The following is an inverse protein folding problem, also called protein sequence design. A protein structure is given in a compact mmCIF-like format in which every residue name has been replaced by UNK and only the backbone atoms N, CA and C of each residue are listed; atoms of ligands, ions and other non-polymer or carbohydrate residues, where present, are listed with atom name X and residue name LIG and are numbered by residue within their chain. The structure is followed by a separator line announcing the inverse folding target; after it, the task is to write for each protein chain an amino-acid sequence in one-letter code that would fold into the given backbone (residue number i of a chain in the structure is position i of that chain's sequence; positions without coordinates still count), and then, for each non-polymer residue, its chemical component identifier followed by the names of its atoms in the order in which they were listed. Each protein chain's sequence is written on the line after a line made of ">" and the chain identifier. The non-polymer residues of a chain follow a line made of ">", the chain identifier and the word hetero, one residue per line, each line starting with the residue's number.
data_IF_588212850880
#
_entry.id   IF_588212850880
#
_cell.length_a   1.000
_cell.length_b   1.000
_cell.length_c   1.000
_cell.angle_alpha   90.00
_cell.angle_beta   90.00
_cell.angle_gamma   90.00
#
_symmetry.space_group_name_H-M   'P 1'
#
loop_
_entity.id
_entity.type
_entity.pdbx_description
1 polymer ?
#
# COMPACT_ATOMS: atom_id res chain seq x y z
N UNK A 1 2.51 -23.17 16.36
CA UNK A 1 2.17 -22.22 16.81
C UNK A 1 3.78 -21.50 16.26
N UNK A 2 5.12 -22.76 16.41
CA UNK A 2 6.48 -22.23 16.00
C UNK A 2 6.43 -22.03 14.66
N UNK A 3 5.36 -21.65 13.60
CA UNK A 3 5.46 -21.07 12.10
C UNK A 3 5.08 -19.85 12.38
N UNK A 4 3.87 -19.33 12.84
CA UNK A 4 4.17 -18.19 13.44
C UNK A 4 5.22 -17.54 13.76
N UNK A 5 5.54 -17.45 15.17
CA UNK A 5 7.07 -17.29 15.62
C UNK A 5 8.25 -16.72 14.55
N UNK A 6 8.70 -17.90 13.80
CA UNK A 6 9.20 -17.95 12.98
C UNK A 6 9.29 -16.89 12.17
N UNK A 7 7.66 -17.03 11.21
CA UNK A 7 7.87 -15.87 10.65
C UNK A 7 7.69 -14.19 11.00
N UNK A 8 7.23 -14.29 12.08
CA UNK A 8 7.57 -13.10 12.90
C UNK A 8 8.87 -12.16 12.94
N UNK A 9 9.86 -13.57 13.26
CA UNK A 9 11.06 -12.99 13.80
C UNK A 9 11.70 -12.77 12.21
N UNK A 10 11.65 -13.49 11.36
CA UNK A 10 11.84 -12.96 9.86
C UNK A 10 11.61 -11.54 9.52
N UNK A 11 10.32 -11.03 9.58
CA UNK A 11 9.12 -10.07 9.31
C UNK A 11 9.85 -8.79 10.20
N UNK A 12 10.27 -9.08 11.48
CA UNK A 12 11.21 -8.07 12.47
C UNK A 12 12.30 -8.04 12.18
N UNK A 13 13.49 -8.88 11.50
CA UNK A 13 14.66 -8.52 11.11
C UNK A 13 14.91 -7.88 10.02
N UNK A 14 13.51 -8.10 8.95
CA UNK A 14 13.33 -7.32 7.76
C UNK A 14 13.18 -5.70 7.73
N UNK A 15 12.10 -5.59 8.49
CA UNK A 15 11.52 -4.14 9.34
C UNK A 15 12.57 -3.53 10.08
N UNK A 16 13.78 -4.07 10.72
CA UNK A 16 14.86 -3.66 11.59
C UNK A 16 15.67 -3.25 10.34
N UNK A 17 16.34 -3.67 9.73
CA UNK A 17 17.03 -3.56 8.33
C UNK A 17 16.52 -2.31 7.75
N UNK A 18 15.17 -2.05 7.30
CA UNK A 18 14.59 -1.59 6.21
C UNK A 18 14.85 0.31 6.97
N UNK A 19 14.76 -0.05 8.61
CA UNK A 19 14.53 1.14 9.54
C UNK A 19 15.86 1.86 9.47
N UNK A 20 16.90 0.86 9.53
CA UNK A 20 18.11 1.32 9.42
C UNK A 20 19.07 1.87 8.33
N UNK A 21 18.31 1.43 7.16
CA UNK A 21 18.64 1.59 5.55
C UNK A 21 17.96 3.60 5.74
N UNK A 22 16.75 3.22 6.02
CA UNK A 22 15.75 4.71 6.11
C UNK A 22 16.66 5.97 6.83
N UNK A 23 17.29 5.57 8.34
CA UNK A 23 17.81 5.97 9.24
C UNK A 23 18.85 6.75 8.60
N UNK A 24 19.74 5.39 7.69
CA UNK A 24 20.92 5.86 7.17
C UNK A 24 20.52 7.34 6.10
N UNK A 25 20.07 6.99 5.28
CA UNK A 25 19.39 7.60 3.75
C UNK A 25 19.20 9.06 4.53
N UNK A 26 18.48 9.23 5.60
CA UNK A 26 18.08 10.72 6.20
C UNK A 26 19.04 11.42 6.68
N UNK A 27 19.74 10.81 7.42
CA UNK A 27 20.75 11.40 8.02
C UNK A 27 21.84 12.12 6.62
N UNK A 28 22.56 10.82 6.20
CA UNK A 28 23.56 10.53 5.53
C UNK A 28 23.24 11.31 4.03
N UNK A 29 21.92 10.93 2.96
CA UNK A 29 22.22 11.08 1.77
C UNK A 29 21.34 12.46 1.57
N UNK A 30 20.04 12.08 2.25
CA UNK A 30 18.95 13.31 1.90
C UNK A 30 19.25 14.81 2.48
N UNK A 31 20.35 15.27 3.17
CA UNK A 31 20.44 16.43 3.45
C UNK A 31 21.71 17.13 2.18
N UNK A 32 21.93 16.08 1.44
CA UNK A 32 23.05 16.45 0.26
C UNK A 32 21.99 17.45 -1.07
N UNK A 33 20.74 17.12 -1.02
CA UNK A 33 19.82 17.86 -1.93
C UNK A 33 18.32 17.89 -0.95
N UNK A 34 18.79 19.04 -0.80
CA UNK A 34 17.07 18.69 0.51
C UNK A 34 15.81 19.45 -1.05
N UNK A 35 16.25 20.04 -1.69
CA UNK A 35 14.93 20.41 -2.55
C UNK A 35 14.56 19.22 -3.00
N UNK A 36 15.06 18.36 -3.72
CA UNK A 36 14.70 16.78 -4.06
C UNK A 36 13.85 16.40 -3.42
N UNK A 37 14.63 15.93 -1.81
CA UNK A 37 13.84 15.44 -0.44
C UNK A 37 12.84 16.00 -0.07
N UNK A 38 12.40 17.35 -0.45
CA UNK A 38 11.32 18.29 -0.49
C UNK A 38 10.13 18.02 -1.03
N UNK A 39 10.49 17.86 -2.45
CA UNK A 39 9.55 17.88 -3.17
C UNK A 39 9.18 16.50 -3.26
N UNK A 40 10.23 15.15 -3.20
CA UNK A 40 9.55 14.22 -2.86
C UNK A 40 8.87 13.91 -2.16
N UNK A 41 9.14 14.53 -0.52
CA UNK A 41 8.20 14.35 0.39
C UNK A 41 6.79 14.97 -0.14
N UNK A 42 6.85 16.20 -0.44
CA UNK A 42 5.37 16.55 -1.28
C UNK A 42 5.12 15.79 -1.85
N UNK A 43 5.41 15.26 -2.80
CA UNK A 43 4.46 14.45 -3.92
C UNK A 43 4.23 13.05 -3.31
N UNK A 44 5.18 12.45 -1.91
CA UNK A 44 4.39 11.21 -1.37
C UNK A 44 3.45 11.49 -0.41
N UNK A 45 3.83 12.84 0.47
CA UNK A 45 2.53 13.04 1.19
C UNK A 45 1.02 13.10 0.86
N UNK A 46 1.25 14.12 -0.64
CA UNK A 46 -0.04 14.31 -1.24
C UNK A 46 -0.53 13.02 -1.72
N UNK A 47 0.30 11.95 -2.20
CA UNK A 47 -0.27 10.36 -3.02
C UNK A 47 -1.19 10.06 -1.50
N UNK A 48 -0.14 9.95 -0.52
CA UNK A 48 -0.86 9.17 1.16
C UNK A 48 -2.28 10.01 1.52
N UNK A 49 -2.38 11.02 1.16
CA UNK A 49 -3.46 11.66 1.40
C UNK A 49 -5.03 11.10 0.46
N UNK A 50 -4.51 11.20 -1.07
CA UNK A 50 -4.84 10.73 -2.11
C UNK A 50 -5.70 9.16 -2.02
N UNK A 51 -4.75 8.26 -1.62
CA UNK A 51 -4.79 7.07 -1.60
C UNK A 51 -6.29 6.35 -0.98
N UNK A 52 -6.78 7.06 -0.07
CA UNK A 52 -7.93 6.32 0.26
C UNK A 52 -9.41 6.56 -0.41
N UNK A 53 -9.27 7.79 -0.89
CA UNK A 53 -10.12 8.29 -1.76
C UNK A 53 -9.96 7.54 -3.25
N UNK A 54 -8.97 7.14 -3.77
CA UNK A 54 -8.78 5.85 -4.74
C UNK A 54 -9.22 4.53 -4.22
N UNK A 55 -8.56 3.94 -3.06
CA UNK A 55 -8.60 2.79 -2.72
C UNK A 55 -10.20 2.43 -2.25
N UNK A 56 -10.92 3.50 -1.98
CA UNK A 56 -12.95 3.13 -1.77
C UNK A 56 -12.86 2.22 -0.28
N UNK A 57 -12.00 1.85 0.24
CA UNK A 57 -11.67 0.94 1.36
C UNK A 57 -11.37 -0.90 0.73
N UNK A 58 -11.15 -0.63 -0.52
CA UNK A 58 -11.00 -2.29 -0.86
C UNK A 58 -10.09 -2.95 -0.88
N UNK A 59 -8.68 -2.03 0.20
CA UNK A 59 -8.00 -2.93 0.81
C UNK A 59 -8.55 -3.94 2.26
N UNK A 60 -9.75 -3.23 2.48
CA UNK A 60 -10.17 -3.87 4.23
C UNK A 60 -11.31 -5.08 3.50
N UNK A 61 -11.82 -4.77 2.17
CA UNK A 61 -12.84 -5.86 1.65
C UNK A 61 -11.80 -6.85 1.02
N UNK A 62 -10.24 -6.64 0.72
CA UNK A 62 -9.64 -7.84 0.71
C UNK A 62 -9.66 -8.82 1.45
N UNK A 63 -8.83 -7.92 2.80
CA UNK A 63 -8.18 -9.34 3.32
C UNK A 63 -9.29 -9.32 4.08
N UNK A 64 -10.70 -9.39 4.74
CA UNK A 64 -11.64 -9.72 5.47
C UNK A 64 -12.35 -10.76 4.34
N UNK A 65 -12.59 -10.78 3.06
CA UNK A 65 -13.35 -11.65 2.05
C UNK A 65 -12.33 -12.99 1.33
N UNK A 66 -11.17 -12.11 1.37
CA UNK A 66 -9.87 -13.04 0.40
C UNK A 66 -10.22 -14.73 1.10
N UNK A 67 -10.63 -14.88 2.95
CA UNK A 67 -10.29 -16.23 3.13
C UNK A 67 -11.67 -17.54 2.98
N UNK A 68 -12.72 -16.49 2.58
CA UNK A 68 -13.95 -17.17 1.91
C UNK A 68 -13.90 -17.33 0.90
N UNK A 69 -13.48 -16.92 -0.18
CA UNK A 69 -13.14 -16.98 -1.08
C UNK A 69 -12.06 -18.37 -1.82
N UNK A 70 -11.04 -18.31 -0.93
CA UNK A 70 -10.38 -19.25 -0.72
C UNK A 70 -10.88 -20.83 -0.77
N UNK A 71 -12.01 -20.74 0.41
CA UNK A 71 -12.43 -21.73 0.33
C UNK A 71 -13.86 -22.45 -0.37
N UNK A 72 -13.97 -21.88 -1.01
CA UNK A 72 -15.05 -22.11 -1.96
C UNK A 72 -14.25 -22.48 -3.66
N UNK A 73 -13.75 -24.06 -3.64
CA UNK A 73 -12.88 -24.26 -4.88
C UNK A 73 -13.17 -23.97 -6.21
N UNK A 74 -14.56 -23.78 -6.31
CA UNK A 74 -15.00 -23.19 -7.44
C UNK A 74 -15.59 -22.31 -8.19
N UNK A 75 -14.85 -20.85 -7.27
CA UNK A 75 -14.73 -19.70 -7.53
C UNK A 75 -13.66 -19.42 -7.21
N UNK A 76 -12.39 -19.53 -7.72
CA UNK A 76 -11.54 -19.06 -7.45
C UNK A 76 -10.58 -17.77 -8.42
N UNK A 77 -11.30 -17.42 -9.66
CA UNK A 77 -11.13 -16.91 -10.54
C UNK A 77 -11.38 -15.25 -10.53
N UNK A 78 -12.68 -15.24 -10.11
CA UNK A 78 -13.07 -13.40 -9.94
C UNK A 78 -12.78 -12.99 -8.73
N UNK A 79 -12.59 -13.05 -7.59
CA UNK A 79 -12.21 -12.41 -6.45
C UNK A 79 -10.86 -10.89 -7.13
N UNK A 80 -9.75 -11.02 -7.88
CA UNK A 80 -8.98 -10.71 -7.87
C UNK A 80 -9.10 -9.68 -8.78
N UNK A 81 -10.02 -9.63 -9.71
CA UNK A 81 -10.84 -8.68 -10.46
C UNK A 81 -11.71 -8.41 -10.03
N UNK A 82 -12.45 -8.93 -9.30
CA UNK A 82 -13.41 -7.95 -8.51
C UNK A 82 -12.47 -6.53 -7.55
N UNK A 83 -11.85 -7.28 -6.54
CA UNK A 83 -11.03 -6.18 -5.94
C UNK A 83 -10.45 -4.86 -6.80
N UNK A 84 -9.36 -5.54 -7.90
CA UNK A 84 -8.92 -5.01 -9.04
C UNK A 84 -10.13 -3.53 -9.38
N UNK A 85 -11.12 -3.82 -9.98
CA UNK A 85 -12.51 -3.38 -10.58
C UNK A 85 -12.63 -2.36 -10.02
N UNK A 86 -12.72 -2.33 -8.58
CA UNK A 86 -12.76 -1.19 -7.71
C UNK A 86 -12.19 -0.59 -7.10
N UNK A 87 -10.96 -1.16 -7.60
CA UNK A 87 -9.78 0.04 -6.84
C UNK A 87 -9.93 0.89 -8.29
N UNK A 88 -10.31 0.33 -9.41
CA UNK A 88 -9.67 0.91 -11.18
C UNK A 88 -11.00 2.08 -11.04
N UNK A 89 -12.00 1.68 -10.43
CA UNK A 89 -13.24 2.57 -10.35
C UNK A 89 -13.47 3.81 -9.38
N UNK A 90 -12.66 3.43 -8.69
CA UNK A 90 -12.43 4.88 -7.61
C UNK A 90 -11.19 5.69 -7.64
N UNK A 91 -10.38 4.98 -8.98
CA UNK A 91 -9.27 5.77 -9.09
C UNK A 91 -9.72 6.39 -10.13
N UNK A 92 -10.52 5.55 -11.58
CA UNK A 92 -11.15 6.65 -11.76
C UNK A 92 -12.19 7.86 -11.74
N UNK A 93 -12.87 7.66 -10.73
CA UNK A 93 -13.81 8.39 -10.12
C UNK A 93 -13.34 9.87 -9.36
N UNK A 94 -11.73 9.25 -8.76
CA UNK A 94 -11.01 10.48 -8.14
C UNK A 94 -10.18 11.55 -9.17
N UNK A 95 -10.16 11.19 -10.46
CA UNK A 95 -9.66 11.47 -11.62
C UNK A 95 -10.51 12.38 -11.95
N UNK A 96 -12.00 12.10 -12.41
CA UNK A 96 -12.68 12.81 -12.81
C UNK A 96 -13.43 13.68 -11.85
N UNK A 97 -13.41 13.95 -10.95
CA UNK A 97 -13.87 14.32 -9.83
C UNK A 97 -12.45 15.51 -9.74
N UNK A 98 -11.57 15.50 -9.90
CA UNK A 98 -9.89 15.86 -10.05
C UNK A 98 -10.29 17.03 -11.65
N UNK A 99 -10.69 16.26 -12.01
CA UNK A 99 -10.78 17.46 -13.63
C UNK A 99 -12.18 18.45 -13.89
N UNK A 100 -12.94 17.97 -13.10
CA UNK A 100 -14.58 19.16 -12.79
C UNK A 100 -14.29 19.67 -11.91
N UNK A 101 -13.57 20.24 -10.75
CA UNK A 101 -13.07 21.23 -9.92
C UNK A 101 -11.80 21.87 -10.43
#
# INVERSE_FOLDING_TARGET
>A
MGVIKRQSIKQSIVNYLAVGVAAFSTVFIYPLDKEAYGLAGFVLSTAQFAMPFIILGFNGVSVRFFPQYLADRQKEHGFLFFILSGVTFGAVLFVLLWLLF
#
